data_IF_494640547920
#
_entry.id   IF_494640547920
#
_cell.length_a   1.000
_cell.length_b   1.000
_cell.length_c   1.000
_cell.angle_alpha   90.00
_cell.angle_beta   90.00
_cell.angle_gamma   90.00
#
_symmetry.space_group_name_H-M   'P 1'
#
loop_
_entity.id
_entity.type
_entity.pdbx_description
1 polymer ?
#
# COMPACT_ATOMS: atom_id res chain seq x y z
N UNK A 1 -1.34 -18.56 12.46
CA UNK A 1 0.16 -18.10 13.33
C UNK A 1 0.87 -18.37 12.47
N UNK A 2 2.04 -16.87 11.95
CA UNK A 2 3.08 -16.78 11.32
C UNK A 2 4.44 -17.37 12.12
N UNK A 3 5.28 -18.16 11.61
CA UNK A 3 6.51 -18.25 12.46
C UNK A 3 7.44 -17.40 11.95
N UNK A 4 8.14 -17.13 12.16
CA UNK A 4 9.33 -16.20 11.80
C UNK A 4 11.03 -16.78 12.30
N UNK A 5 11.47 -16.93 11.97
CA UNK A 5 12.97 -17.69 11.76
C UNK A 5 13.73 -16.06 13.14
N UNK A 6 14.18 -16.22 14.46
CA UNK A 6 14.46 -15.17 15.58
C UNK A 6 15.75 -14.38 14.62
N UNK A 7 16.45 -15.59 14.10
CA UNK A 7 17.68 -15.17 13.18
C UNK A 7 17.84 -14.34 11.88
N UNK A 8 16.80 -14.23 11.13
CA UNK A 8 15.89 -13.92 10.30
C UNK A 8 15.64 -12.03 11.00
N UNK A 9 15.18 -11.73 11.81
CA UNK A 9 14.87 -10.84 12.26
C UNK A 9 15.82 -9.99 12.86
N UNK A 10 16.85 -10.57 13.05
CA UNK A 10 18.16 -9.95 14.04
C UNK A 10 19.02 -9.66 12.39
N UNK A 11 18.83 -9.96 11.53
CA UNK A 11 19.69 -10.02 10.69
C UNK A 11 19.16 -8.74 9.42
N UNK A 12 17.60 -8.51 9.62
CA UNK A 12 17.05 -7.63 9.51
C UNK A 12 15.84 -6.83 9.69
N UNK A 13 16.22 -6.03 10.27
CA UNK A 13 15.41 -5.11 11.64
C UNK A 13 14.11 -4.71 11.08
N UNK A 14 14.53 -4.17 9.47
CA UNK A 14 12.59 -3.97 8.80
C UNK A 14 11.67 -5.21 9.00
N UNK A 15 12.39 -6.02 8.82
CA UNK A 15 11.42 -7.45 9.26
C UNK A 15 10.51 -7.19 9.98
N UNK A 16 10.38 -6.84 11.17
CA UNK A 16 8.74 -7.08 12.20
C UNK A 16 8.21 -6.27 11.61
N UNK A 17 8.93 -4.70 11.01
CA UNK A 17 7.45 -3.80 10.96
C UNK A 17 6.83 -4.42 9.17
N UNK A 18 7.75 -5.36 8.30
CA UNK A 18 6.87 -5.88 7.57
C UNK A 18 5.63 -6.74 8.28
N UNK A 19 6.21 -7.78 8.90
CA UNK A 19 5.43 -8.78 9.64
C UNK A 19 4.15 -8.02 10.56
N UNK A 20 4.27 -6.91 10.84
CA UNK A 20 3.66 -5.96 11.97
C UNK A 20 2.26 -5.90 11.26
N UNK A 21 2.42 -5.34 9.52
CA UNK A 21 1.40 -4.66 8.87
C UNK A 21 1.65 -5.18 7.81
N UNK A 22 1.93 -6.23 7.31
CA UNK A 22 1.88 -7.53 6.32
C UNK A 22 1.90 -8.72 6.32
N UNK A 23 2.59 -9.86 5.19
CA UNK A 23 2.79 -10.59 5.79
C UNK A 23 4.01 -11.45 4.90
N UNK A 24 3.94 -12.77 4.68
CA UNK A 24 4.78 -12.96 3.55
C UNK A 24 5.33 -12.51 2.18
N UNK A 25 3.87 -12.55 1.53
CA UNK A 25 3.70 -11.48 0.20
C UNK A 25 4.56 -10.55 0.06
N UNK A 26 4.05 -9.64 0.91
CA UNK A 26 4.58 -8.28 1.26
C UNK A 26 5.92 -8.30 1.36
N UNK A 27 6.82 -9.12 2.19
CA UNK A 27 8.03 -9.43 2.36
C UNK A 27 8.84 -9.59 0.86
N UNK A 28 7.86 -10.50 0.16
CA UNK A 28 8.50 -10.81 -1.10
C UNK A 28 8.64 -9.68 -2.01
N UNK A 29 7.47 -8.94 -2.06
CA UNK A 29 7.29 -7.36 -2.98
C UNK A 29 8.49 -6.52 -2.42
N UNK A 30 8.74 -6.37 -1.09
CA UNK A 30 9.87 -5.69 -0.68
C UNK A 30 11.11 -5.55 -1.13
N UNK A 31 11.52 -7.36 -1.02
CA UNK A 31 12.76 -7.34 -1.19
C UNK A 31 12.88 -7.78 -2.64
N UNK A 32 11.86 -7.82 -3.35
CA UNK A 32 12.01 -7.62 -4.96
C UNK A 32 12.52 -6.10 -5.59
N UNK A 33 11.49 -5.13 -4.66
CA UNK A 33 12.11 -3.72 -4.94
C UNK A 33 12.92 -3.49 -4.41
N UNK A 34 13.88 -3.62 -3.05
CA UNK A 34 15.35 -3.73 -2.66
C UNK A 34 16.42 -4.50 -3.90
N UNK A 35 15.60 -5.45 -5.08
CA UNK A 35 16.73 -5.58 -5.83
C UNK A 35 17.76 -4.28 -6.44
N UNK A 36 17.03 -3.53 -6.91
CA UNK A 36 17.54 -2.08 -7.28
C UNK A 36 18.23 -0.99 -6.75
N UNK A 37 19.03 -0.42 -7.39
CA UNK A 37 20.12 0.53 -6.20
C UNK A 37 19.34 1.74 -5.44
N UNK A 38 19.29 2.01 -4.29
CA UNK A 38 18.85 3.04 -3.72
C UNK A 38 19.42 3.97 -4.61
N UNK A 39 18.67 5.15 -3.99
CA UNK A 39 18.67 6.67 -4.54
C UNK A 39 20.40 7.30 -4.66
N UNK A 40 20.76 7.03 -2.92
CA UNK A 40 21.52 7.60 -2.61
C UNK A 40 23.03 6.50 -3.09
N UNK A 41 22.81 5.26 -3.54
CA UNK A 41 23.41 4.05 -4.40
C UNK A 41 23.68 4.27 -6.22
N UNK A 42 22.70 5.43 -6.86
CA UNK A 42 22.76 5.63 -8.10
C UNK A 42 24.64 6.06 -8.14
N UNK A 43 25.07 6.63 -7.81
CA UNK A 43 26.77 6.88 -8.13
C UNK A 43 27.55 5.85 -8.34
N UNK A 44 26.78 4.68 -7.50
CA UNK A 44 28.03 3.35 -7.58
C UNK A 44 27.51 2.43 -8.94
N UNK A 45 26.46 2.83 -9.37
CA UNK A 45 25.75 2.28 -10.64
C UNK A 45 25.78 3.14 -11.68
N UNK A 46 26.05 4.19 -11.77
CA UNK A 46 25.91 4.68 -13.38
C UNK A 46 26.84 5.88 -13.08
N UNK A 47 27.76 5.82 -13.94
CA UNK A 47 28.83 7.08 -14.39
C UNK A 47 28.45 8.65 -14.52
N UNK A 48 29.32 9.35 -13.58
CA UNK A 48 28.87 10.77 -13.92
C UNK A 48 27.52 11.19 -12.73
N UNK A 49 27.24 10.67 -12.07
CA UNK A 49 26.19 10.53 -11.22
C UNK A 49 26.83 11.38 -10.09
N UNK A 50 25.92 11.91 -9.69
CA UNK A 50 26.43 12.93 -8.05
C UNK A 50 25.20 12.95 -7.29
N UNK A 51 24.91 12.27 -6.17
CA UNK A 51 23.92 12.24 -5.91
C UNK A 51 24.65 13.07 -3.96
N UNK A 52 23.63 14.45 -3.51
CA UNK A 52 24.42 15.10 -2.42
C UNK A 52 22.90 15.20 -1.92
N UNK A 53 22.67 14.65 -0.68
CA UNK A 53 21.52 14.74 0.68
C UNK A 53 21.68 16.02 1.64
N UNK A 54 21.06 16.30 1.95
CA UNK A 54 21.42 17.46 3.16
C UNK A 54 19.73 17.88 3.68
N UNK A 55 19.41 18.53 4.89
CA UNK A 55 18.28 18.86 5.15
C UNK A 55 18.99 20.32 5.06
N UNK A 56 17.43 21.29 4.86
CA UNK A 56 17.04 22.88 5.29
C UNK A 56 17.76 23.23 6.63
N UNK A 57 17.66 24.42 6.36
CA UNK A 57 18.38 25.42 7.72
C UNK A 57 17.56 25.67 8.43
N UNK A 58 17.79 25.43 9.58
CA UNK A 58 17.27 25.75 11.35
C UNK A 58 17.06 27.05 11.79
N UNK A 59 16.00 27.88 11.83
CA UNK A 59 16.04 29.36 12.24
C UNK A 59 16.11 29.30 13.97
N UNK A 60 15.43 28.49 14.51
CA UNK A 60 15.44 28.29 16.02
C UNK A 60 15.91 28.96 17.23
N UNK A 61 17.48 28.63 17.67
CA UNK A 61 18.31 29.28 18.45
C UNK A 61 19.14 30.76 18.02
N UNK A 62 18.79 31.08 16.36
CA UNK A 62 19.54 32.10 15.75
C UNK A 62 20.74 32.73 16.42
N UNK A 63 21.78 31.53 16.62
CA UNK A 63 23.42 31.43 17.03
C UNK A 63 24.09 32.10 16.05
N UNK A 64 23.85 31.92 14.88
CA UNK A 64 24.35 32.38 13.49
C UNK A 64 24.12 33.28 12.65
N UNK A 65 24.60 34.19 12.26
CA UNK A 65 24.40 34.40 11.13
C UNK A 65 24.06 34.49 9.58
N UNK A 66 22.68 34.56 9.01
CA UNK A 66 22.66 33.85 7.61
C UNK A 66 23.67 33.55 6.04
N UNK A 67 24.36 34.89 6.61
CA UNK A 67 25.84 34.85 5.34
C UNK A 67 25.60 34.16 4.27
N UNK A 68 26.02 33.60 3.63
CA UNK A 68 25.47 33.18 2.10
C UNK A 68 24.08 32.69 2.07
N UNK A 69 23.25 32.42 3.06
CA UNK A 69 21.90 32.00 3.10
C UNK A 69 20.91 32.93 2.60
N UNK A 70 21.73 34.45 2.62
CA UNK A 70 21.18 35.21 2.92
C UNK A 70 21.22 35.63 1.42
N UNK A 71 22.10 35.16 -0.11
CA UNK A 71 21.97 35.14 -0.98
C UNK A 71 20.82 34.66 -1.96
N UNK A 72 20.02 33.79 -1.71
CA UNK A 72 18.69 32.99 -1.51
C UNK A 72 17.67 33.80 -0.94
N UNK A 73 16.14 33.38 -1.08
CA UNK A 73 15.45 33.43 -1.08
C UNK A 73 14.21 32.02 -0.69
N UNK A 74 13.86 32.52 0.29
CA UNK A 74 13.05 31.25 1.80
C UNK A 74 11.63 30.57 0.89
N UNK A 75 11.62 29.59 0.48
CA UNK A 75 10.04 28.83 -0.02
C UNK A 75 9.75 28.59 1.30
N UNK A 76 8.49 29.03 2.30
CA UNK A 76 7.87 28.51 3.06
C UNK A 76 7.29 27.40 3.70
N UNK A 77 7.30 26.85 4.42
CA UNK A 77 7.00 25.18 4.15
C UNK A 77 5.74 24.38 4.33
N UNK A 78 4.44 25.91 4.39
CA UNK A 78 3.10 25.88 4.02
C UNK A 78 2.97 26.14 2.56
N UNK A 79 3.67 26.67 1.92
CA UNK A 79 3.82 26.48 0.30
C UNK A 79 4.23 25.26 -0.18
N UNK A 80 4.88 24.57 0.57
CA UNK A 80 5.15 23.13 -0.06
C UNK A 80 4.13 22.17 0.01
N UNK A 81 3.79 22.29 -1.01
CA UNK A 81 2.85 21.58 -1.83
C UNK A 81 2.90 20.06 -2.45
N UNK A 82 2.74 19.24 -2.95
CA UNK A 82 2.98 18.05 -3.85
C UNK A 82 2.51 18.23 -5.40
N UNK A 83 2.28 19.33 -5.73
CA UNK A 83 1.97 19.63 -7.18
C UNK A 83 1.68 21.16 -7.16
N UNK A 84 1.35 21.72 -8.68
CA UNK A 84 1.90 23.20 -8.98
C UNK A 84 2.86 23.81 -8.74
N UNK A 85 3.00 24.81 -9.25
CA UNK A 85 4.38 25.32 -9.88
C UNK A 85 4.70 26.67 -8.52
N UNK A 86 5.72 26.59 -8.01
CA UNK A 86 6.84 27.65 -7.24
C UNK A 86 6.30 28.86 -7.73
N UNK A 87 6.14 30.00 -7.48
CA UNK A 87 6.41 31.26 -8.62
C UNK A 87 7.20 32.54 -7.10
N UNK A 88 7.87 33.12 -8.02
CA UNK A 88 8.40 34.25 -6.89
C UNK A 88 8.27 34.71 -5.92
N UNK A 89 6.50 34.94 -6.00
CA UNK A 89 5.78 35.39 -5.04
C UNK A 89 5.65 34.80 -4.02
N UNK A 90 5.94 33.58 -3.91
CA UNK A 90 5.58 32.31 -2.94
C UNK A 90 6.69 32.58 -1.82
N UNK A 91 7.89 33.14 -2.20
CA UNK A 91 9.15 32.74 -1.88
C UNK A 91 9.48 34.39 -0.65
N UNK A 92 10.19 34.43 0.28
CA UNK A 92 10.00 35.06 0.95
C UNK A 92 11.58 35.18 1.61
N UNK A 93 12.02 36.26 2.16
CA UNK A 93 13.56 37.05 2.47
C UNK A 93 13.56 35.92 3.79
N UNK A 94 14.94 35.71 4.08
CA UNK A 94 15.37 34.50 4.90
C UNK A 94 15.65 35.43 6.30
N UNK A 95 15.42 35.15 7.44
CA UNK A 95 15.77 35.49 8.89
C UNK A 95 17.46 35.92 8.85
N UNK A 96 17.69 37.39 9.75
CA UNK A 96 19.05 37.21 9.51
C UNK A 96 20.06 36.65 10.48
N UNK A 97 19.43 35.56 11.05
CA UNK A 97 20.14 34.59 12.22
C UNK A 97 19.01 33.25 12.04
N UNK A 98 20.10 32.48 12.21
CA UNK A 98 19.77 31.04 11.87
C UNK A 98 20.46 30.37 13.24
N UNK A 99 19.67 29.09 13.76
CA UNK A 99 20.81 27.62 14.08
C UNK A 99 21.64 27.10 13.17
N UNK A 100 21.28 27.19 12.19
CA UNK A 100 22.64 26.46 11.36
C UNK A 100 21.76 26.91 9.84
N UNK A 101 22.51 26.92 8.96
CA UNK A 101 22.25 27.39 7.51
C UNK A 101 22.26 26.15 6.50
N UNK A 102 21.90 25.20 6.98
CA UNK A 102 21.60 24.12 5.78
C UNK A 102 23.36 23.50 4.98
N UNK A 103 22.87 22.58 4.18
CA UNK A 103 23.64 22.74 2.90
C UNK A 103 23.61 23.26 2.22
N UNK A 104 24.46 24.21 0.97
CA UNK A 104 24.31 25.17 0.58
C UNK A 104 24.14 24.71 -1.05
N UNK A 105 24.54 22.93 -1.20
CA UNK A 105 24.50 22.42 -2.54
C UNK A 105 22.92 21.96 -2.71
N UNK A 106 22.33 21.99 -2.18
CA UNK A 106 20.64 21.75 -1.85
C UNK A 106 19.95 22.32 -2.41
N UNK A 107 20.07 24.10 -2.69
CA UNK A 107 19.40 25.30 -3.04
C UNK A 107 19.80 25.59 -4.07
N UNK A 108 20.19 24.77 -5.01
CA UNK A 108 19.97 24.80 -6.93
C UNK A 108 20.71 23.92 -6.96
N UNK A 109 20.62 23.88 -8.64
CA UNK A 109 20.45 23.03 -9.32
C UNK A 109 19.45 21.75 -9.16
N UNK A 110 19.77 20.90 -10.21
CA UNK A 110 18.13 19.93 -10.50
C UNK A 110 18.40 19.48 -8.89
N UNK A 111 16.92 19.02 -7.91
CA UNK A 111 16.80 18.51 -7.06
C UNK A 111 15.50 18.01 -6.62
N UNK A 112 15.55 17.02 -5.80
CA UNK A 112 14.38 16.84 -5.38
C UNK A 112 14.26 16.96 -3.87
N UNK A 113 13.32 17.74 -3.69
CA UNK A 113 12.82 18.29 -2.38
C UNK A 113 11.54 17.12 -1.86
N UNK A 114 11.23 16.87 -0.63
CA UNK A 114 10.98 16.27 0.29
C UNK A 114 10.32 16.32 1.23
N UNK A 115 9.15 16.92 2.13
CA UNK A 115 8.63 16.82 3.00
C UNK A 115 9.24 15.86 4.28
N UNK A 116 9.44 16.38 5.42
CA UNK A 116 10.08 15.96 6.40
C UNK A 116 8.66 15.38 6.64
N UNK A 117 8.02 15.74 7.40
CA UNK A 117 6.66 15.32 7.86
C UNK A 117 5.73 15.23 6.89
N UNK A 118 5.48 13.30 7.13
CA UNK A 118 4.37 12.79 6.18
C UNK A 118 3.00 13.67 6.76
N UNK A 119 2.16 14.25 5.74
CA UNK A 119 0.81 14.40 6.14
C UNK A 119 -0.40 13.46 6.16
N UNK A 120 -1.10 13.39 7.20
CA UNK A 120 -1.83 12.26 7.80
C UNK A 120 -2.73 11.95 6.54
N UNK A 121 -3.32 12.50 5.66
CA UNK A 121 -4.25 12.01 4.89
C UNK A 121 -4.03 11.89 3.19
N UNK A 122 -1.95 12.89 2.96
CA UNK A 122 -1.80 12.79 1.78
C UNK A 122 -0.78 12.97 1.83
N UNK A 123 -0.19 11.33 1.29
CA UNK A 123 0.94 11.26 0.74
C UNK A 123 2.72 11.39 1.07
N UNK A 124 3.50 11.41 0.37
CA UNK A 124 4.93 11.45 0.36
C UNK A 124 4.89 12.97 -0.45
N UNK A 125 5.22 14.21 0.14
CA UNK A 125 5.04 15.43 -0.56
C UNK A 125 6.35 15.49 -1.09
N UNK A 126 7.17 15.25 -2.35
CA UNK A 126 8.12 15.03 -3.18
C UNK A 126 7.85 16.74 -4.49
N UNK A 127 9.05 17.47 -4.59
CA UNK A 127 9.46 17.72 -5.70
C UNK A 127 10.26 17.95 -6.93
N UNK A 128 9.84 18.22 -7.97
CA UNK A 128 11.52 18.46 -8.35
C UNK A 128 11.32 20.23 -9.33
N UNK A 129 13.02 20.82 -9.10
CA UNK A 129 12.83 22.02 -8.74
C UNK A 129 14.51 21.71 -9.21
N UNK A 130 14.21 23.14 -10.28
CA UNK A 130 15.85 23.74 -10.71
C UNK A 130 16.06 25.24 -10.26
N UNK A 131 14.82 26.17 -9.82
CA UNK A 131 15.07 27.62 -10.05
C UNK A 131 16.39 27.05 -8.27
N UNK A 132 17.14 27.99 -8.13
CA UNK A 132 17.28 28.59 -6.74
C UNK A 132 16.43 28.82 -5.80
N UNK A 133 16.44 28.26 -4.70
CA UNK A 133 15.82 28.79 -3.27
C UNK A 133 16.29 27.83 -2.12
N UNK A 134 16.09 28.67 -0.98
CA UNK A 134 16.60 28.05 0.26
C UNK A 134 14.80 27.81 1.07
N UNK A 135 14.86 26.28 1.91
CA UNK A 135 14.16 25.95 2.53
C UNK A 135 14.46 25.82 3.93
N UNK A 136 13.70 25.58 5.10
CA UNK A 136 13.64 25.13 6.14
C UNK A 136 14.26 23.72 6.61
N UNK A 137 14.60 23.34 7.68
CA UNK A 137 15.18 21.88 8.01
C UNK A 137 13.42 20.83 8.00
N UNK A 138 12.42 21.27 8.19
CA UNK A 138 11.25 20.68 7.83
C UNK A 138 10.83 20.04 6.05
N UNK A 139 12.21 20.74 5.28
CA UNK A 139 11.99 19.71 3.91
C UNK A 139 13.91 19.07 3.90
N UNK A 140 13.34 17.84 3.31
CA UNK A 140 15.21 17.46 3.04
C UNK A 140 15.30 17.98 1.29
N UNK A 141 16.37 18.02 0.79
CA UNK A 141 16.81 17.97 -0.48
C UNK A 141 17.73 17.12 -0.91
N UNK A 142 17.97 16.48 -2.46
CA UNK A 142 18.56 15.71 -2.50
C UNK A 142 19.06 16.40 -4.17
N UNK A 143 20.33 16.68 -4.57
CA UNK A 143 21.00 16.94 -5.81
C UNK A 143 21.06 15.98 -6.54
N UNK A 144 20.27 15.89 -7.44
CA UNK A 144 20.57 15.27 -8.66
C UNK A 144 21.65 15.46 -9.76
N UNK A 145 22.94 15.53 -9.43
CA UNK A 145 23.76 15.72 -10.57
C UNK A 145 24.14 14.65 -12.03
N UNK A 146 24.00 15.06 -12.56
CA UNK A 146 24.83 14.36 -14.02
C UNK A 146 23.33 13.34 -14.47
N UNK A 147 22.12 13.36 -13.90
CA UNK A 147 20.84 12.65 -14.36
C UNK A 147 20.11 13.41 -15.54
N UNK A 148 19.75 12.73 -16.39
CA UNK A 148 19.28 13.44 -17.21
C UNK A 148 17.59 13.86 -17.13
N UNK A 149 17.06 15.19 -17.61
CA UNK A 149 15.18 15.16 -17.52
C UNK A 149 14.62 14.24 -17.03
N UNK A 150 14.73 13.50 -18.14
CA UNK A 150 13.49 12.08 -17.92
C UNK A 150 13.90 10.89 -16.75
N UNK A 151 15.12 11.02 -15.97
CA UNK A 151 15.81 9.99 -15.15
C UNK A 151 14.90 10.46 -14.13
N UNK A 152 14.88 12.22 -13.58
CA UNK A 152 14.80 13.17 -12.66
C UNK A 152 13.55 13.66 -12.23
N UNK A 153 12.34 13.21 -13.75
CA UNK A 153 11.00 12.62 -13.60
C UNK A 153 10.90 11.75 -13.40
N UNK A 154 11.72 10.76 -13.47
CA UNK A 154 10.79 8.94 -13.10
C UNK A 154 11.36 8.95 -11.75
N UNK A 155 12.20 9.47 -11.51
CA UNK A 155 12.52 9.56 -9.67
C UNK A 155 11.05 10.18 -8.95
N UNK A 156 10.99 11.54 -9.52
CA UNK A 156 9.77 11.92 -9.07
C UNK A 156 8.50 10.87 -9.31
N UNK A 157 8.43 10.76 -10.14
CA UNK A 157 7.01 9.33 -10.77
C UNK A 157 6.92 8.52 -9.35
N UNK A 158 8.45 7.86 -9.27
CA UNK A 158 8.87 7.13 -8.17
C UNK A 158 7.93 7.46 -6.62
N UNK A 159 8.64 8.45 -6.03
CA UNK A 159 8.32 8.95 -4.96
C UNK A 159 6.64 9.22 -4.89
N UNK A 160 5.91 9.58 -5.88
CA UNK A 160 4.88 10.55 -6.08
C UNK A 160 3.81 8.73 -6.35
N UNK A 161 4.35 7.45 -6.18
CA UNK A 161 3.45 6.01 -6.23
C UNK A 161 3.12 6.02 -5.11
N UNK A 162 1.96 5.06 -5.41
CA UNK A 162 1.20 4.44 -3.86
C UNK A 162 2.75 3.11 -3.82
N UNK A 163 3.24 2.73 -4.62
CA UNK A 163 4.10 1.92 -4.37
C UNK A 163 5.26 2.36 -3.41
N UNK A 164 6.00 3.75 -3.61
CA UNK A 164 6.85 4.42 -2.65
C UNK A 164 5.78 4.44 -1.33
N UNK A 165 4.38 5.05 -1.20
CA UNK A 165 3.69 4.64 -0.10
C UNK A 165 4.03 3.48 0.94
N UNK A 166 3.82 2.72 0.01
CA UNK A 166 3.36 0.89 0.37
C UNK A 166 5.10 0.79 1.20
N UNK A 167 6.18 1.28 0.44
CA UNK A 167 7.40 0.41 1.13
C UNK A 167 8.22 1.26 1.91
N UNK A 168 7.86 2.73 2.28
CA UNK A 168 7.89 3.61 3.63
C UNK A 168 7.07 3.09 4.87
N UNK A 169 6.22 2.54 3.97
CA UNK A 169 4.61 2.50 5.53
C UNK A 169 5.93 0.85 5.82
N UNK A 170 6.26 -0.29 5.63
CA UNK A 170 6.74 -0.84 5.48
C UNK A 170 8.20 -0.96 6.11
N UNK A 171 8.77 -0.12 5.92
CA UNK A 171 10.15 0.13 6.11
C UNK A 171 10.75 1.26 6.77
N UNK A 172 9.87 2.51 7.15
CA UNK A 172 10.58 3.42 7.69
C UNK A 172 9.95 3.59 8.83
N UNK A 173 10.65 2.69 10.06
CA UNK A 173 10.33 2.67 11.70
C UNK A 173 9.73 4.05 12.26
N UNK A 174 9.98 5.11 11.97
CA UNK A 174 9.57 6.56 12.32
C UNK A 174 7.63 6.60 12.02
N UNK A 175 7.49 6.03 10.70
CA UNK A 175 6.07 6.54 10.02
C UNK A 175 5.18 5.44 10.83
N UNK A 176 4.25 5.45 11.71
CA UNK A 176 2.97 4.83 12.33
C UNK A 176 3.81 4.45 14.27
N UNK A 177 4.29 5.00 14.25
CA UNK A 177 5.02 4.77 15.98
C UNK A 177 4.62 6.14 16.75
N UNK A 178 5.37 7.15 16.66
CA UNK A 178 5.59 8.03 17.45
C UNK A 178 5.78 9.63 17.07
N UNK A 179 6.20 9.54 15.52
CA UNK A 179 5.82 11.07 14.93
C UNK A 179 6.07 10.48 13.36
N UNK A 180 4.83 10.80 12.46
CA UNK A 180 5.04 10.28 11.10
C UNK A 180 6.17 11.33 10.20
N UNK A 181 7.19 11.01 10.28
CA UNK A 181 8.25 11.51 9.74
C UNK A 181 9.01 10.68 9.15
N UNK A 182 9.19 11.26 7.54
CA UNK A 182 10.08 10.75 6.49
C UNK A 182 11.23 11.34 6.68
N UNK A 183 12.36 10.59 7.85
CA UNK A 183 13.48 11.20 7.52
C UNK A 183 14.32 11.13 6.72
N UNK A 184 15.15 12.36 6.29
CA UNK A 184 16.31 12.07 5.59
C UNK A 184 17.06 10.66 4.96
N UNK A 185 17.77 9.83 5.82
CA UNK A 185 17.90 8.70 5.79
C UNK A 185 17.59 7.56 5.59
N UNK A 186 15.68 7.91 5.94
CA UNK A 186 15.30 6.61 5.00
C UNK A 186 14.82 6.65 3.37
N UNK A 187 14.41 8.21 3.19
CA UNK A 187 13.93 8.58 1.77
C UNK A 187 14.73 8.70 0.97
N UNK A 188 16.62 8.33 1.03
CA UNK A 188 17.48 8.47 0.62
C UNK A 188 17.78 6.43 0.18
N UNK A 189 17.01 6.02 1.04
CA UNK A 189 16.63 4.27 0.67
C UNK A 189 15.89 3.90 -0.32
N UNK A 190 15.10 4.82 -0.87
CA UNK A 190 14.35 4.49 -1.67
C UNK A 190 14.86 3.46 -3.00
N UNK A 191 14.19 2.56 -3.13
CA UNK A 191 15.14 1.70 -4.27
C UNK A 191 14.79 2.54 -6.05
N UNK A 192 15.70 2.51 -6.76
CA UNK A 192 15.06 3.72 -7.92
C UNK A 192 15.52 2.73 -9.19
N UNK A 193 14.71 2.57 -9.94
CA UNK A 193 14.78 1.72 -11.00
C UNK A 193 14.52 2.54 -12.41
N UNK A 194 15.21 2.12 -13.16
CA UNK A 194 15.01 3.10 -14.83
C UNK A 194 14.32 2.15 -15.64
N UNK A 195 13.69 2.79 -16.78
CA UNK A 195 12.78 2.20 -17.72
C UNK A 195 13.84 1.26 -18.72
N UNK A 196 13.80 0.27 -19.24
CA UNK A 196 14.21 -0.37 -20.55
C UNK A 196 14.19 0.08 -21.53
N UNK A 197 12.29 0.42 -21.28
CA UNK A 197 12.13 0.60 -22.99
C UNK A 197 11.61 2.03 -23.11
N UNK A 198 11.82 3.00 -23.92
CA UNK A 198 11.26 4.10 -24.72
C UNK A 198 10.01 4.42 -23.83
N UNK A 199 8.95 3.50 -24.67
CA UNK A 199 7.34 4.10 -24.35
C UNK A 199 7.46 3.82 -22.75
N UNK A 200 7.76 2.71 -22.23
CA UNK A 200 7.51 2.97 -20.74
C UNK A 200 7.77 4.70 -20.14
N UNK A 201 9.13 4.69 -20.55
CA UNK A 201 9.83 6.32 -19.81
C UNK A 201 8.90 7.01 -20.49
N UNK A 202 8.48 7.36 -21.97
CA UNK A 202 7.62 8.62 -22.10
C UNK A 202 6.15 8.71 -21.38
N UNK A 203 5.22 7.18 -21.20
CA UNK A 203 4.61 7.21 -20.10
C UNK A 203 4.80 7.56 -18.63
N UNK A 204 5.61 7.80 -18.58
CA UNK A 204 5.84 7.88 -16.73
C UNK A 204 6.38 9.67 -17.01
N UNK A 205 7.04 9.87 -17.28
CA UNK A 205 7.58 11.68 -18.24
C UNK A 205 6.14 12.23 -18.32
N UNK A 206 5.17 11.54 -19.00
CA UNK A 206 3.95 12.21 -19.33
C UNK A 206 2.86 12.39 -18.24
N UNK A 207 3.01 11.68 -17.73
CA UNK A 207 1.95 11.66 -16.17
C UNK A 207 2.48 12.23 -15.14
N UNK A 208 3.75 12.09 -15.07
CA UNK A 208 4.54 13.04 -14.16
C UNK A 208 4.00 14.74 -14.39
N UNK A 209 4.46 14.93 -15.54
CA UNK A 209 4.24 16.63 -16.55
C UNK A 209 2.29 16.95 -16.17
N UNK A 210 1.91 15.58 -16.57
CA UNK A 210 0.49 16.13 -15.96
C UNK A 210 0.43 16.42 -15.03
N UNK A 211 0.71 16.07 -13.47
CA UNK A 211 0.25 15.90 -12.14
C UNK A 211 1.24 17.17 -12.13
N UNK A 212 2.03 17.64 -12.57
CA UNK A 212 3.63 18.79 -12.27
C UNK A 212 2.16 20.18 -12.48
N UNK A 213 1.59 20.18 -13.49
CA UNK A 213 1.09 20.94 -14.41
C UNK A 213 -0.29 21.09 -13.33
N UNK A 214 -0.80 20.04 -12.72
CA UNK A 214 -2.42 20.09 -12.69
C UNK A 214 -2.27 21.00 -11.34
N UNK A 215 -3.76 22.03 -11.08
CA UNK A 215 -4.02 23.02 -10.33
C UNK A 215 -5.51 22.31 -9.51
N UNK A 216 -5.71 20.94 -9.45
CA UNK A 216 -6.71 20.39 -9.07
C UNK A 216 -6.34 20.26 -7.87
N UNK A 217 -7.63 20.15 -6.90
CA UNK A 217 -7.70 20.36 -5.45
C UNK A 217 -7.62 18.75 -4.99
N UNK A 218 -6.96 18.38 -3.65
CA UNK A 218 -7.16 17.47 -3.29
C UNK A 218 -8.46 16.83 -2.76
N UNK A 219 -8.33 15.63 -3.31
CA UNK A 219 -10.36 14.93 -3.29
C UNK A 219 -10.99 15.09 -4.83
N UNK A 220 -10.12 16.04 -5.83
CA UNK A 220 -10.82 15.93 -7.07
C UNK A 220 -10.70 14.50 -7.74
N UNK A 221 -11.61 13.67 -8.21
CA UNK A 221 -11.83 12.74 -8.90
C UNK A 221 -10.86 12.36 -10.21
N UNK A 222 -10.38 13.88 -10.74
CA UNK A 222 -9.59 13.78 -11.78
C UNK A 222 -8.18 14.08 -12.05
N UNK A 223 -7.97 14.00 -10.15
CA UNK A 223 -6.54 14.21 -9.57
C UNK A 223 -6.61 12.78 -9.39
N UNK A 224 -7.49 11.62 -8.32
CA UNK A 224 -7.00 10.49 -8.44
C UNK A 224 -6.84 9.48 -9.68
N UNK A 225 -7.64 9.93 -11.04
CA UNK A 225 -7.63 8.99 -11.48
C UNK A 225 -5.86 9.44 -12.34
N UNK A 226 -5.44 10.73 -12.36
CA UNK A 226 -3.86 10.55 -13.07
C UNK A 226 -2.76 10.10 -12.16
N UNK A 227 -3.42 10.34 -10.85
CA UNK A 227 -2.15 9.36 -10.12
C UNK A 227 -2.92 7.73 -10.11
N UNK A 228 -3.43 7.41 -10.22
CA UNK A 228 -3.74 6.20 -10.43
C UNK A 228 -3.21 5.86 -11.96
N UNK A 229 -3.18 6.27 -12.81
CA UNK A 229 -2.33 6.70 -14.10
C UNK A 229 -0.81 6.18 -14.10
N UNK A 230 -0.37 6.87 -13.79
CA UNK A 230 0.86 7.18 -12.62
C UNK A 230 1.55 5.67 -11.89
N UNK A 231 0.21 5.10 -11.14
CA UNK A 231 0.14 4.14 -10.50
C UNK A 231 0.64 3.03 -11.18
N UNK A 232 -0.29 2.59 -12.17
CA UNK A 232 -0.12 2.04 -13.24
C UNK A 232 1.62 1.55 -14.00
N UNK A 233 1.60 3.02 -14.35
CA UNK A 233 3.18 3.07 -14.80
C UNK A 233 4.22 2.39 -13.92
N UNK A 234 4.23 2.97 -12.95
CA UNK A 234 5.69 2.60 -12.01
C UNK A 234 5.28 1.05 -11.15
N UNK A 235 3.90 0.92 -11.51
CA UNK A 235 4.01 -1.01 -11.01
C UNK A 235 4.27 -1.56 -12.31
N UNK A 236 4.14 -0.97 -13.23
CA UNK A 236 5.15 -1.44 -14.98
C UNK A 236 6.68 -1.65 -14.72
N UNK A 237 6.89 -0.37 -14.29
CA UNK A 237 8.34 -0.66 -13.92
C UNK A 237 9.08 -1.08 -13.02
N UNK A 238 8.76 -1.65 -11.80
CA UNK A 238 8.69 -2.40 -10.74
C UNK A 238 8.33 -4.14 -11.34
N UNK A 239 7.92 -4.29 -12.39
CA UNK A 239 7.41 -5.20 -12.77
C UNK A 239 6.25 -6.24 -12.12
N UNK A 240 5.45 -5.50 -11.18
CA UNK A 240 4.68 -5.83 -10.68
C UNK A 240 3.33 -6.57 -11.23
N UNK A 241 3.15 -7.92 -10.79
CA UNK A 241 1.82 -8.74 -10.79
C UNK A 241 0.61 -8.60 -10.43
N UNK A 242 -0.92 -8.70 -10.48
CA UNK A 242 -1.94 -8.16 -10.76
C UNK A 242 -1.92 -8.44 -8.78
N UNK A 243 -1.44 -9.45 -8.15
CA UNK A 243 -1.68 -9.71 -6.63
C UNK A 243 -0.50 -8.68 -6.38
N UNK A 244 0.29 -8.53 -6.31
CA UNK A 244 1.05 -7.48 -6.03
C UNK A 244 1.02 -6.37 -5.98
N UNK A 245 0.30 -5.56 -7.12
CA UNK A 245 -0.71 -4.64 -7.08
C UNK A 245 -1.64 -4.24 -6.38
N UNK A 246 -2.57 -5.71 -6.14
CA UNK A 246 -3.73 -5.98 -5.16
C UNK A 246 -2.93 -5.20 -3.23
N UNK A 247 -2.10 -6.06 -3.17
CA UNK A 247 -1.51 -5.89 -1.75
C UNK A 247 -0.78 -4.12 -1.95
N UNK A 248 -0.54 -3.45 -2.61
CA UNK A 248 -0.35 -2.50 -2.64
C UNK A 248 -1.17 -1.27 -2.46
N UNK A 249 -2.12 -1.78 -3.07
CA UNK A 249 -3.48 -0.73 -3.39
C UNK A 249 -4.31 -0.88 -2.06
N UNK A 250 -4.51 -1.95 -1.52
CA UNK A 250 -4.90 -2.56 -0.24
C UNK A 250 -4.69 -1.99 0.99
N UNK A 251 -3.05 -2.06 0.98
CA UNK A 251 -2.53 -1.44 2.08
C UNK A 251 -2.91 0.03 2.02
N UNK A 252 -2.46 0.40 1.04
CA UNK A 252 -2.47 2.00 0.46
C UNK A 252 -3.87 3.01 0.77
N UNK A 253 -5.03 2.09 0.66
CA UNK A 253 -6.26 2.61 0.37
C UNK A 253 -6.84 1.86 2.20
N UNK A 254 -6.68 1.05 2.17
CA UNK A 254 -8.00 0.49 3.14
C UNK A 254 -7.11 0.55 4.68
N UNK A 255 -5.51 -0.47 4.30
CA UNK A 255 -5.13 -0.44 5.55
C UNK A 255 -4.51 0.93 6.65
N UNK A 256 -3.98 1.81 5.26
CA UNK A 256 -3.38 2.93 5.70
C UNK A 256 -4.79 3.69 6.39
N UNK A 257 -6.23 3.99 5.57
CA UNK A 257 -6.85 4.74 6.38
C UNK A 257 -7.36 4.00 7.51
N UNK A 258 -7.60 2.67 7.60
CA UNK A 258 -7.92 2.25 8.90
C UNK A 258 -6.52 2.64 10.15
N UNK A 259 -5.38 2.42 9.81
CA UNK A 259 -4.48 3.10 11.05
C UNK A 259 -4.23 4.78 11.30
N UNK A 260 -5.32 5.38 10.46
CA UNK A 260 -5.11 6.71 10.70
C UNK A 260 -6.60 7.06 11.39
N UNK A 261 -7.71 6.73 10.70
CA UNK A 261 -9.42 7.49 10.93
C UNK A 261 -10.05 6.37 12.16
N UNK A 262 -9.10 4.86 12.21
CA UNK A 262 -9.70 4.18 13.71
C UNK A 262 -11.32 3.57 13.13
N UNK A 263 -11.56 3.44 14.13
CA UNK A 263 -13.64 3.46 14.16
C UNK A 263 -14.21 4.61 12.78
N UNK A 264 -13.25 5.54 12.38
CA UNK A 264 -13.96 6.22 11.86
C UNK A 264 -13.95 6.57 10.28
N UNK A 265 -13.06 5.01 10.16
CA UNK A 265 -12.19 4.91 8.59
C UNK A 265 -13.53 4.09 7.90
N UNK A 266 -13.31 4.36 6.46
CA UNK A 266 -14.13 3.40 5.34
C UNK A 266 -14.38 2.05 5.44
N UNK A 267 -12.85 1.65 6.13
CA UNK A 267 -12.38 0.18 6.46
C UNK A 267 -13.29 -0.47 7.31
N UNK A 268 -13.80 -0.20 8.12
CA UNK A 268 -14.55 -0.29 9.10
C UNK A 268 -16.13 -0.31 8.97
N UNK A 269 -16.10 0.15 7.76
CA UNK A 269 -18.02 0.39 7.09
C UNK A 269 -18.11 -1.34 7.11
N UNK A 270 -19.60 -1.76 6.97
CA UNK A 270 -19.87 -2.81 6.35
C UNK A 270 -19.90 -3.12 4.85
N UNK A 271 -18.77 -4.63 4.64
CA UNK A 271 -18.90 -4.19 3.03
C UNK A 271 -20.29 -4.61 2.53
N UNK A 272 -20.18 -3.62 1.43
CA UNK A 272 -21.21 -3.43 0.51
C UNK A 272 -21.45 -5.30 -0.53
N UNK A 273 -22.58 -5.66 -0.13
CA UNK A 273 -23.29 -6.78 -0.61
C UNK A 273 -23.03 -6.87 -2.23
N UNK A 274 -22.64 -8.19 -2.96
CA UNK A 274 -23.22 -8.25 -4.47
C UNK A 274 -25.01 -8.36 -4.60
N UNK A 275 -25.13 -7.68 -5.78
CA UNK A 275 -26.67 -7.21 -5.76
C UNK A 275 -27.28 -8.92 -5.98
N UNK A 276 -26.66 -10.11 -5.89
CA UNK A 276 -27.07 -11.72 -6.08
C UNK A 276 -26.63 -11.86 -4.38
N UNK A 277 -27.33 -13.49 -3.80
CA UNK A 277 -26.13 -13.72 -2.67
C UNK A 277 -25.55 -14.60 -3.04
N UNK A 278 -25.64 -15.34 -4.11
CA UNK A 278 -25.25 -16.67 -4.89
C UNK A 278 -24.97 -16.57 -6.38
N UNK A 279 -23.74 -17.52 -6.75
CA UNK A 279 -23.33 -17.42 -7.99
C UNK A 279 -22.10 -18.17 -8.49
N UNK A 280 -21.94 -18.06 -9.67
CA UNK A 280 -20.56 -18.83 -10.39
C UNK A 280 -19.15 -17.27 -10.85
N UNK A 281 -18.72 -17.83 -10.79
CA UNK A 281 -17.15 -16.31 -11.49
C UNK A 281 -17.92 -15.71 -12.42
N UNK A 282 -18.67 -16.65 -13.36
CA UNK A 282 -19.52 -15.63 -14.76
C UNK A 282 -20.70 -14.69 -13.85
N UNK A 283 -21.27 -14.91 -13.45
CA UNK A 283 -22.10 -14.31 -12.73
C UNK A 283 -21.42 -12.69 -12.05
N UNK A 284 -19.91 -12.82 -11.88
CA UNK A 284 -19.21 -11.41 -11.83
C UNK A 284 -19.07 -10.78 -12.37
N UNK A 285 -18.86 -9.37 -12.23
CA UNK A 285 -18.25 -8.43 -13.45
C UNK A 285 -16.99 -9.17 -14.20
N UNK A 286 -16.34 -8.61 -14.99
CA UNK A 286 -15.02 -9.14 -15.55
C UNK A 286 -14.23 -7.95 -15.21
N UNK A 287 -14.51 -6.93 -15.53
CA UNK A 287 -13.99 -5.73 -14.72
C UNK A 287 -13.28 -5.91 -13.24
N UNK A 288 -12.32 -5.30 -13.37
CA UNK A 288 -11.79 -5.09 -11.92
C UNK A 288 -12.51 -4.70 -10.80
N UNK A 289 -12.70 -5.13 -9.92
CA UNK A 289 -13.78 -4.33 -8.62
C UNK A 289 -13.12 -4.70 -7.32
N UNK A 290 -13.46 -3.88 -6.34
CA UNK A 290 -12.55 -3.35 -4.98
C UNK A 290 -13.94 -4.27 -4.14
N UNK A 291 -13.18 -4.19 -2.94
CA UNK A 291 -14.79 -4.78 -2.00
C UNK A 291 -14.73 -6.13 -1.82
N UNK A 292 -16.16 -6.64 -1.52
CA UNK A 292 -16.08 -7.89 -1.29
C UNK A 292 -16.60 -8.58 -2.92
N UNK A 293 -17.23 -7.89 -3.66
CA UNK A 293 -17.35 -8.11 -5.21
C UNK A 293 -15.92 -9.03 -5.82
N UNK A 294 -14.56 -8.04 -5.63
CA UNK A 294 -13.52 -8.11 -5.89
C UNK A 294 -12.96 -9.24 -5.06
N UNK A 295 -13.24 -9.74 -3.84
CA UNK A 295 -12.76 -10.60 -2.95
C UNK A 295 -13.25 -11.48 -3.66
N UNK A 296 -14.75 -11.96 -4.00
CA UNK A 296 -14.72 -13.26 -4.83
C UNK A 296 -14.11 -13.41 -6.40
N UNK A 297 -14.15 -12.14 -6.82
CA UNK A 297 -13.72 -12.87 -7.89
C UNK A 297 -11.95 -13.03 -8.07
N UNK A 298 -11.06 -12.45 -7.19
CA UNK A 298 -9.91 -13.56 -6.50
C UNK A 298 -9.66 -14.70 -6.07
N UNK A 299 -11.06 -14.95 -5.03
CA UNK A 299 -11.17 -16.27 -4.28
C UNK A 299 -11.22 -17.22 -5.07
N UNK A 300 -12.37 -16.94 -6.50
CA UNK A 300 -12.53 -18.52 -7.24
C UNK A 300 -11.81 -18.53 -8.46
N UNK A 301 -10.98 -17.16 -8.86
CA UNK A 301 -10.07 -17.62 -9.66
C UNK A 301 -9.26 -18.09 -9.70
N UNK A 302 -8.21 -18.21 -8.29
CA UNK A 302 -7.43 -19.08 -7.70
C UNK A 302 -7.76 -20.48 -7.53
N UNK A 303 -8.91 -20.51 -6.87
CA UNK A 303 -9.51 -22.25 -6.85
C UNK A 303 -9.81 -23.17 -8.10
N UNK A 304 -10.53 -22.05 -8.88
CA UNK A 304 -10.86 -22.72 -10.31
C UNK A 304 -9.82 -22.89 -11.41
N UNK A 305 -8.55 -22.67 -11.17
CA UNK A 305 -7.46 -22.53 -11.88
C UNK A 305 -7.33 -24.78 -11.88
N UNK A 306 -7.54 -24.81 -9.92
CA UNK A 306 -7.34 -26.11 -9.42
C UNK A 306 -8.32 -27.50 -9.85
N UNK A 307 -9.81 -26.63 -10.41
CA UNK A 307 -10.51 -27.03 -10.55
C UNK A 307 -11.27 -27.70 -11.73
N UNK A 308 -10.40 -27.04 -12.80
CA UNK A 308 -10.58 -27.00 -14.21
C UNK A 308 -10.23 -27.86 -14.88
N UNK A 309 -10.91 -28.96 -16.20
CA UNK A 309 -11.84 -28.63 -16.48
C UNK A 309 -13.26 -29.26 -16.33
N UNK A 310 -13.04 -29.42 -14.93
CA UNK A 310 -14.06 -30.64 -14.21
C UNK A 310 -15.48 -30.27 -13.56
N UNK A 311 -14.69 -28.97 -12.67
CA UNK A 311 -15.87 -28.28 -12.13
C UNK A 311 -15.26 -26.51 -12.03
N UNK A 312 -16.26 -25.92 -11.13
CA UNK A 312 -16.12 -24.51 -10.48
C UNK A 312 -16.78 -24.62 -9.25
N UNK A 313 -15.62 -23.10 -8.54
CA UNK A 313 -16.88 -22.79 -7.45
C UNK A 313 -17.92 -22.49 -7.97
N UNK A 314 -18.98 -22.46 -7.18
CA UNK A 314 -19.90 -21.20 -6.72
C UNK A 314 -19.89 -20.84 -5.29
N UNK A 315 -20.19 -19.74 -5.23
CA UNK A 315 -20.57 -18.77 -3.76
C UNK A 315 -21.76 -18.75 -3.78
N UNK A 316 -21.88 -18.85 -2.56
CA UNK A 316 -23.07 -17.67 -1.00
C UNK A 316 -22.62 -16.91 0.16
N UNK A 317 -23.44 -15.71 -0.41
CA UNK A 317 -23.07 -14.72 1.04
C UNK A 317 -23.84 -14.95 1.29
N UNK A 318 -23.52 -15.29 3.06
CA UNK A 318 -25.09 -15.15 4.03
C UNK A 318 -24.35 -13.96 5.12
N UNK A 319 -25.16 -13.05 5.25
CA UNK A 319 -25.13 -12.19 6.19
C UNK A 319 -25.64 -12.52 7.63
N UNK A 320 -25.03 -11.99 8.67
CA UNK A 320 -25.37 -12.40 10.18
C UNK A 320 -26.97 -11.63 10.40
N UNK A 321 -27.34 -11.92 11.19
CA UNK A 321 -28.72 -11.73 11.78
C UNK A 321 -28.80 -10.46 12.40
N UNK A 322 -29.62 -9.32 12.27
CA UNK A 322 -29.82 -8.25 12.58
C UNK A 322 -28.56 -7.32 12.88
N UNK A 323 -27.82 -7.02 14.01
CA UNK A 323 -26.77 -6.53 14.27
C UNK A 323 -25.73 -7.25 14.46
N UNK A 324 -25.12 -8.15 13.59
CA UNK A 324 -24.32 -9.41 13.97
C UNK A 324 -22.95 -9.18 12.99
N UNK A 325 -22.14 -8.74 13.82
CA UNK A 325 -20.88 -7.74 13.15
C UNK A 325 -20.16 -8.77 11.86
N UNK A 326 -20.74 -9.90 11.15
CA UNK A 326 -19.99 -11.15 10.98
C UNK A 326 -20.39 -10.88 9.39
N UNK A 327 -19.72 -11.71 8.52
CA UNK A 327 -19.89 -12.07 7.60
C UNK A 327 -20.11 -13.24 7.30
N UNK A 328 -20.27 -14.28 6.06
CA UNK A 328 -20.21 -15.80 6.01
C UNK A 328 -19.96 -15.77 3.95
N UNK A 329 -19.16 -15.99 3.80
CA UNK A 329 -18.52 -16.68 2.42
C UNK A 329 -18.65 -18.22 2.43
N UNK A 330 -19.31 -18.85 1.94
CA UNK A 330 -19.72 -20.28 1.54
C UNK A 330 -19.08 -20.34 0.02
N UNK A 331 -17.99 -20.98 -0.37
CA UNK A 331 -18.10 -21.99 -1.52
C UNK A 331 -18.13 -23.16 -1.60
N UNK A 332 -18.86 -23.83 -2.95
CA UNK A 332 -19.03 -25.07 -3.00
C UNK A 332 -18.49 -25.56 -4.75
N UNK A 333 -18.49 -26.55 -4.79
CA UNK A 333 -18.13 -27.37 -6.10
C UNK A 333 -19.20 -27.68 -6.45
N UNK A 334 -19.20 -27.01 -8.03
CA UNK A 334 -20.32 -27.49 -8.85
C UNK A 334 -19.44 -28.02 -10.13
N UNK A 335 -20.12 -29.28 -10.62
CA UNK A 335 -19.58 -29.95 -12.24
C UNK A 335 -19.85 -28.47 -12.92
N UNK A 336 -18.92 -28.75 -14.15
CA UNK A 336 -18.60 -28.01 -14.80
C UNK A 336 -20.04 -27.91 -16.04
N UNK A 337 -20.03 -26.32 -16.19
CA UNK A 337 -22.07 -26.28 -16.95
C UNK A 337 -23.27 -26.40 -15.92
N UNK A 338 -23.03 -26.97 -14.92
CA UNK A 338 -24.00 -27.05 -14.13
C UNK A 338 -23.98 -25.69 -13.31
N UNK A 339 -25.53 -25.13 -12.74
CA UNK A 339 -25.71 -24.09 -11.73
C UNK A 339 -26.10 -24.42 -10.48
N UNK A 340 -25.47 -23.82 -10.03
CA UNK A 340 -25.67 -24.00 -8.15
C UNK A 340 -27.08 -24.04 -7.82
N UNK A 341 -27.62 -24.72 -7.24
CA UNK A 341 -28.61 -24.96 -6.75
C UNK A 341 -28.97 -24.15 -5.34
N UNK A 342 -29.80 -22.94 -5.40
CA UNK A 342 -30.51 -22.35 -4.33
C UNK A 342 -30.70 -23.25 -3.09
N UNK A 343 -30.42 -23.33 -1.69
CA UNK A 343 -30.84 -23.70 -0.98
C UNK A 343 -30.93 -22.75 -0.11
N UNK A 344 -31.89 -22.70 0.48
CA UNK A 344 -33.05 -21.41 1.88
C UNK A 344 -31.72 -21.57 2.78
N UNK A 345 -30.95 -21.66 3.48
CA UNK A 345 -30.25 -22.06 4.78
C UNK A 345 -30.53 -20.62 5.31
N UNK A 346 -31.10 -19.29 5.38
CA UNK A 346 -30.97 -18.71 6.01
C UNK A 346 -31.17 -18.71 7.87
N UNK A 347 -32.05 -19.12 7.88
CA UNK A 347 -32.97 -19.74 9.03
C UNK A 347 -32.00 -20.98 10.05
N UNK A 348 -31.29 -21.57 8.90
CA UNK A 348 -29.96 -22.18 9.49
C UNK A 348 -28.79 -21.59 10.47
N UNK A 349 -28.27 -20.49 9.69
CA UNK A 349 -27.01 -19.53 9.87
C UNK A 349 -27.48 -18.96 10.74
N UNK A 350 -28.53 -18.17 10.74
CA UNK A 350 -28.99 -16.73 11.96
C UNK A 350 -28.17 -17.13 13.02
N UNK A 351 -28.66 -18.47 13.96
CA UNK A 351 -28.03 -19.22 15.25
C UNK A 351 -27.14 -19.18 15.21
N UNK A 352 -26.30 -19.69 14.13
CA UNK A 352 -24.43 -20.11 14.12
C UNK A 352 -24.14 -18.57 13.86
N UNK A 353 -24.29 -17.77 12.91
CA UNK A 353 -23.71 -16.37 12.89
C UNK A 353 -23.74 -15.43 14.06
N UNK A 354 -24.97 -14.94 14.50
CA UNK A 354 -25.18 -14.55 16.08
C UNK A 354 -24.58 -14.84 17.21
N UNK A 355 -24.42 -16.55 17.38
CA UNK A 355 -23.59 -16.94 18.47
C UNK A 355 -21.78 -16.82 18.14
N UNK A 356 -21.67 -16.93 16.89
CA UNK A 356 -20.18 -16.56 16.45
C UNK A 356 -20.06 -15.01 16.40
N UNK A 357 -20.69 -14.03 15.87
CA UNK A 357 -20.90 -12.30 16.61
C UNK A 357 -20.77 -12.04 17.60
N UNK A 358 -21.43 -12.65 19.01
CA UNK A 358 -21.47 -12.38 20.06
C UNK A 358 -20.46 -13.17 20.86
N UNK A 359 -19.68 -13.60 20.31
CA UNK A 359 -18.25 -14.51 20.96
C UNK A 359 -17.00 -14.04 20.23
N UNK A 360 -16.98 -13.38 19.01
CA UNK A 360 -16.03 -12.43 18.12
C UNK A 360 -15.30 -11.49 18.77
N UNK A 361 -16.11 -11.19 19.72
CA UNK A 361 -15.75 -9.75 20.46
C UNK A 361 -15.18 -9.98 21.99
N UNK A 362 -13.76 -10.42 22.21
CA UNK A 362 -13.09 -10.85 23.15
C UNK A 362 -11.97 -9.76 23.52
N UNK A 363 -12.55 -8.94 24.16
CA UNK A 363 -11.80 -8.29 25.06
C UNK A 363 -9.78 -9.19 25.67
N UNK A 364 -9.51 -8.28 25.23
CA UNK A 364 -8.13 -9.69 25.82
C UNK A 364 -7.38 -8.71 26.80
N UNK A 365 -7.89 -7.49 27.39
CA UNK A 365 -7.13 -6.95 28.62
C UNK A 365 -8.56 -6.57 29.11
N UNK A 366 -8.12 -5.81 30.09
CA UNK A 366 -9.07 -5.27 31.31
C UNK A 366 -9.42 -3.94 31.34
N UNK A 367 -8.54 -3.36 29.94
CA UNK A 367 -8.92 -1.69 29.56
C UNK A 367 -9.64 -1.45 27.91
N UNK A 368 -10.31 -2.72 27.66
CA UNK A 368 -10.97 -2.83 26.07
C UNK A 368 -10.01 -2.35 25.15
N UNK A 369 -9.21 -2.01 24.88
CA UNK A 369 -7.75 -1.41 24.28
C UNK A 369 -8.02 -2.61 23.00
N UNK A 370 -8.02 -3.89 23.60
CA UNK A 370 -7.18 -4.94 22.30
C UNK A 370 -8.64 -6.01 22.17
N UNK A 371 -8.67 -6.29 20.73
CA UNK A 371 -9.95 -6.86 20.55
C UNK A 371 -9.39 -8.11 19.99
N UNK A 372 -9.55 -9.32 20.15
CA UNK A 372 -8.79 -10.60 19.05
C UNK A 372 -10.21 -10.78 17.78
N UNK A 373 -9.94 -10.37 16.66
CA UNK A 373 -10.70 -10.77 15.54
C UNK A 373 -10.77 -12.19 15.61
N UNK A 374 -11.98 -12.89 16.31
CA UNK A 374 -11.87 -14.43 15.19
C UNK A 374 -12.43 -14.72 13.92
N UNK A 375 -11.32 -14.97 13.08
CA UNK A 375 -12.16 -15.72 11.85
C UNK A 375 -12.11 -16.78 11.96
N UNK A 376 -13.05 -17.39 11.18
CA UNK A 376 -13.13 -18.83 11.00
C UNK A 376 -12.93 -19.15 9.74
N UNK A 377 -12.34 -20.13 9.55
CA UNK A 377 -12.06 -20.82 8.01
C UNK A 377 -12.14 -22.55 7.87
N UNK A 378 -13.27 -23.06 7.48
CA UNK A 378 -13.34 -24.40 7.54
C UNK A 378 -13.78 -25.06 5.97
N UNK A 379 -12.79 -26.11 5.61
CA UNK A 379 -12.34 -26.58 4.27
C UNK A 379 -12.96 -28.19 4.45
N UNK A 380 -13.63 -28.58 3.86
CA UNK A 380 -14.46 -30.15 3.12
C UNK A 380 -13.87 -30.28 2.21
N UNK A 381 -14.73 -31.70 1.88
CA UNK A 381 -14.11 -32.21 0.35
C UNK A 381 -14.86 -31.71 -0.69
N UNK A 382 -16.04 -30.82 -0.87
CA UNK A 382 -17.02 -30.04 -1.35
C UNK A 382 -16.95 -28.29 -1.07
N UNK A 383 -16.79 -28.11 0.21
CA UNK A 383 -17.18 -27.01 0.81
C UNK A 383 -15.93 -25.88 1.48
N UNK A 384 -16.17 -24.87 0.95
CA UNK A 384 -15.31 -24.05 1.67
C UNK A 384 -16.22 -22.61 2.38
N UNK A 385 -15.94 -22.81 3.76
CA UNK A 385 -16.24 -22.36 4.52
C UNK A 385 -15.53 -20.59 5.52
N UNK A 386 -15.64 -19.21 5.11
CA UNK A 386 -15.14 -18.33 5.21
C UNK A 386 -16.01 -17.62 6.51
N UNK A 387 -16.04 -16.99 7.37
CA UNK A 387 -16.64 -16.00 8.34
C UNK A 387 -15.79 -15.37 9.08
N UNK A 388 -16.00 -14.18 8.61
CA UNK A 388 -15.25 -12.77 8.87
C UNK A 388 -15.76 -12.03 9.62
N UNK A 389 -15.47 -10.30 10.09
CA UNK A 389 -16.36 -9.57 10.28
C UNK A 389 -16.82 -8.92 9.34
N UNK A 390 -17.93 -8.27 9.35
CA UNK A 390 -18.35 -7.63 8.16
C UNK A 390 -18.40 -5.86 8.05
N UNK A 391 -16.87 -5.86 7.97
CA UNK A 391 -15.86 -5.18 7.54
C UNK A 391 -15.12 -5.11 6.27
N UNK A 392 -15.41 -3.65 5.56
CA UNK A 392 -14.51 -3.86 4.07
C UNK A 392 -13.11 -4.41 4.45
N UNK A 393 -12.05 -4.04 4.88
CA UNK A 393 -10.71 -4.37 5.68
C UNK A 393 -10.13 -5.89 5.76
N UNK A 394 -11.63 -6.81 6.23
CA UNK A 394 -11.32 -8.22 5.68
C UNK A 394 -11.82 -8.95 4.50
N UNK A 395 -12.39 -7.98 3.35
CA UNK A 395 -13.20 -8.56 1.84
C UNK A 395 -12.21 -7.78 1.16
N UNK A 396 -11.01 -7.20 0.50
CA UNK A 396 -10.43 -6.97 -0.01
C UNK A 396 -9.69 -7.92 -0.80
N UNK A 397 -9.38 -7.77 -1.78
CA UNK A 397 -8.67 -8.40 -2.78
C UNK A 397 -7.60 -9.31 -2.46
N UNK A 398 -6.55 -8.49 -2.19
CA UNK A 398 -5.33 -9.26 -0.93
C UNK A 398 -5.69 -10.67 0.03
N UNK A 399 -7.10 -9.62 0.54
CA UNK A 399 -7.50 -10.48 1.49
C UNK A 399 -8.07 -11.93 1.52
N UNK A 400 -8.69 -12.31 0.05
CA UNK A 400 -9.18 -13.26 -0.98
C UNK A 400 -7.98 -14.12 -1.21
N UNK A 401 -6.84 -13.52 -1.58
CA UNK A 401 -5.89 -13.98 -2.28
C UNK A 401 -5.08 -14.97 -1.01
N UNK A 402 -4.73 -14.39 0.46
CA UNK A 402 -4.50 -15.19 1.54
C UNK A 402 -5.32 -16.10 2.29
N UNK A 403 -6.31 -16.24 2.28
CA UNK A 403 -7.65 -17.32 2.31
C UNK A 403 -7.65 -18.55 0.92
N UNK A 404 -7.42 -18.09 -0.01
CA UNK A 404 -7.45 -19.25 -1.37
C UNK A 404 -6.22 -19.86 -0.59
N UNK A 405 -5.18 -19.33 -0.49
CA UNK A 405 -3.53 -19.53 0.07
C UNK A 405 -3.94 -20.67 0.75
N UNK A 406 -4.89 -20.02 1.97
CA UNK A 406 -4.31 -20.95 3.14
C UNK A 406 -5.26 -22.04 2.96
N UNK A 407 -6.40 -21.83 2.50
CA UNK A 407 -7.33 -22.58 2.43
C UNK A 407 -7.16 -24.15 1.39
N UNK A 408 -6.50 -23.88 -0.06
CA UNK A 408 -5.28 -24.81 -0.63
C UNK A 408 -4.69 -25.39 0.44
N UNK A 409 -3.65 -24.61 0.59
CA UNK A 409 -3.20 -25.71 1.78
C UNK A 409 -3.85 -26.30 2.73
N UNK A 410 -4.75 -26.03 3.30
CA UNK A 410 -6.10 -26.85 4.25
C UNK A 410 -6.33 -28.28 3.31
N UNK A 411 -6.57 -27.48 2.03
CA UNK A 411 -7.64 -29.08 1.24
C UNK A 411 -6.41 -30.09 1.17
N UNK A 412 -5.32 -29.49 0.89
CA UNK A 412 -4.17 -30.70 0.77
C UNK A 412 -3.62 -31.27 1.97
N UNK A 413 -3.81 -30.42 2.79
CA UNK A 413 -3.90 -31.80 3.63
C UNK A 413 -4.64 -32.53 4.38
N UNK A 414 -5.73 -32.13 4.13
CA UNK A 414 -7.32 -33.22 4.32
C UNK A 414 -7.08 -34.06 2.97
N UNK A 415 -6.50 -34.31 2.07
CA UNK A 415 -6.34 -34.87 0.67
C UNK A 415 -5.22 -35.91 1.38
N UNK A 416 -4.06 -35.33 1.70
CA UNK A 416 -2.86 -36.20 2.27
C UNK A 416 -3.04 -37.24 2.96
N UNK A 417 -3.91 -36.85 4.62
CA UNK A 417 -4.60 -37.62 5.06
C UNK A 417 -5.83 -38.86 4.58
N UNK A 418 -6.27 -38.05 4.19
CA UNK A 418 -7.34 -39.50 3.46
C UNK A 418 -6.94 -40.44 2.35
N UNK A 419 -5.35 -39.97 2.15
CA UNK A 419 -4.62 -40.61 1.01
C UNK A 419 -3.96 -42.19 1.82
N UNK A 420 -3.45 -41.65 3.27
CA UNK A 420 -2.80 -42.61 4.15
C UNK A 420 -3.80 -43.47 4.69
N UNK A 421 -5.25 -43.05 5.05
CA UNK A 421 -6.20 -43.93 5.44
C UNK A 421 -6.32 -45.01 4.38
N UNK A 422 -6.52 -44.81 3.27
CA UNK A 422 -7.04 -45.49 2.03
C UNK A 422 -5.59 -46.63 1.90
N UNK A 423 -4.25 -46.32 2.01
CA UNK A 423 -2.92 -46.95 1.93
C UNK A 423 -2.80 -48.32 3.11
N UNK A 424 -3.72 -47.97 4.20
CA UNK A 424 -3.43 -48.74 5.71
C UNK A 424 -4.83 -49.77 5.47
N UNK A 425 -5.75 -49.59 4.53
CA UNK A 425 -7.21 -50.44 4.28
C UNK A 425 -6.24 -51.68 3.14
#
# INVERSE_FOLDING_TARGET
MQRLNQSECLRYEGRWKIYWWGGRRDEGVIREIERFPSLVELPNVMDGVEILTGQGYKESNQALDADWLSEYQELPARKFQRYGRITESDLVSVPPRVERRGVREIYEGARLLLSQGVRVIDSIVARLETSPFCFRSSINGVRLDGLAQWQQSVILGIFWSSLAKYYFWLTAGSWGTWHDQLHLHIAERMPIAFPKHTKLRERIVQEVEKLRATTLAHGDARLAKMEDSLDEAIFDLYELDEAERDLVRDMCNVGLDFFQNRSESAAVAPATLPSVSCGLMSDLPRERVDGLTGYLQVFLRHWNADLAPDGELAWEIIPGPGSAPVLAALFFTVPAGERPILVNRDAAWADVLDRIGRASLVPAEARHTIYVDTFVRAVSEHEILIIKRNETRFWTRSAALADADASVAQAMSIAEAMSIVEQKI
#
